data_IF_450996670934
#
_entry.id   IF_450996670934
#
_cell.length_a   1.000
_cell.length_b   1.000
_cell.length_c   1.000
_cell.angle_alpha   90.00
_cell.angle_beta   90.00
_cell.angle_gamma   90.00
#
_symmetry.space_group_name_H-M   'P 1'
#
loop_
_entity.id
_entity.type
_entity.pdbx_description
1 polymer ?
#
# COMPACT_ATOMS: atom_id res chain seq x y z
N UNK A 1 -69.20 -12.60 -50.97
CA UNK A 1 -68.10 -12.74 -51.33
C UNK A 1 -66.98 -13.14 -50.57
N UNK A 2 -66.47 -14.84 -51.08
CA UNK A 2 -65.94 -16.03 -50.15
C UNK A 2 -64.19 -15.53 -50.36
N UNK A 3 -63.68 -15.67 -49.01
CA UNK A 3 -62.04 -16.11 -49.70
C UNK A 3 -61.95 -17.08 -48.67
N UNK A 4 -62.09 -18.76 -49.04
CA UNK A 4 -61.46 -19.96 -48.42
C UNK A 4 -60.10 -19.91 -48.71
N UNK A 5 -59.46 -19.70 -47.82
CA UNK A 5 -58.10 -20.89 -48.48
C UNK A 5 -57.72 -21.11 -47.34
N UNK A 6 -57.00 -22.82 -47.67
CA UNK A 6 -56.96 -23.40 -47.33
C UNK A 6 -55.77 -24.42 -47.54
N UNK A 7 -54.81 -25.19 -46.87
CA UNK A 7 -53.76 -25.80 -47.11
C UNK A 7 -52.47 -25.33 -47.50
N UNK A 8 -51.12 -25.36 -46.44
CA UNK A 8 -50.42 -26.52 -46.77
C UNK A 8 -49.22 -26.76 -45.58
N UNK A 9 -49.28 -27.79 -45.28
CA UNK A 9 -48.29 -28.14 -44.20
C UNK A 9 -46.96 -28.02 -44.91
N UNK A 10 -45.83 -27.64 -44.66
CA UNK A 10 -44.69 -28.49 -44.95
C UNK A 10 -43.81 -28.46 -43.14
N UNK A 11 -43.68 -29.93 -42.70
CA UNK A 11 -42.53 -29.92 -41.91
C UNK A 11 -40.87 -29.66 -42.36
N UNK A 12 -40.11 -29.54 -41.70
CA UNK A 12 -39.04 -29.97 -42.11
C UNK A 12 -37.74 -28.39 -41.71
N UNK A 13 -37.15 -29.04 -40.53
CA UNK A 13 -35.82 -29.33 -40.15
C UNK A 13 -34.95 -28.58 -40.48
N UNK A 14 -33.90 -28.56 -39.38
CA UNK A 14 -32.57 -28.58 -39.83
C UNK A 14 -31.67 -27.05 -39.61
N UNK A 15 -31.05 -26.89 -38.19
CA UNK A 15 -29.78 -26.70 -38.28
C UNK A 15 -29.31 -25.17 -37.78
N UNK A 16 -28.62 -25.60 -36.21
CA UNK A 16 -27.71 -24.85 -35.77
C UNK A 16 -26.57 -24.65 -36.97
N UNK A 17 -26.14 -23.65 -37.37
CA UNK A 17 -24.94 -23.48 -37.84
C UNK A 17 -24.69 -21.73 -38.25
N UNK A 18 -23.65 -21.22 -38.06
CA UNK A 18 -23.30 -20.00 -38.16
C UNK A 18 -23.42 -18.49 -37.48
N UNK A 19 -22.52 -18.75 -36.10
CA UNK A 19 -22.22 -17.22 -35.74
C UNK A 19 -20.69 -17.07 -36.67
N UNK A 20 -21.24 -16.04 -37.66
CA UNK A 20 -20.12 -15.59 -38.89
C UNK A 20 -19.53 -14.71 -37.94
N UNK A 21 -18.10 -15.45 -37.58
CA UNK A 21 -16.90 -14.74 -36.90
C UNK A 21 -16.27 -13.73 -37.49
N UNK A 22 -17.39 -12.32 -38.33
CA UNK A 22 -16.67 -11.56 -38.49
C UNK A 22 -14.94 -10.73 -38.26
N UNK A 23 -14.19 -11.29 -38.64
CA UNK A 23 -12.72 -10.64 -38.09
C UNK A 23 -12.62 -9.34 -37.57
N UNK A 24 -12.44 -9.25 -36.35
CA UNK A 24 -12.38 -7.76 -35.50
C UNK A 24 -10.77 -8.32 -34.67
N UNK A 25 -9.89 -7.90 -35.61
CA UNK A 25 -8.42 -7.63 -35.13
C UNK A 25 -8.61 -6.10 -34.68
N UNK A 26 -8.85 -5.91 -33.38
CA UNK A 26 -9.00 -4.72 -32.21
C UNK A 26 -9.28 -5.30 -31.29
N UNK A 27 -9.71 -6.80 -30.49
CA UNK A 27 -10.36 -7.06 -29.30
C UNK A 27 -9.04 -7.22 -28.40
N UNK A 28 -8.18 -7.55 -28.81
CA UNK A 28 -6.77 -7.98 -28.28
C UNK A 28 -5.86 -6.39 -27.85
N UNK A 29 -5.91 -5.84 -28.39
CA UNK A 29 -5.04 -4.50 -27.80
C UNK A 29 -5.76 -4.06 -26.84
N UNK A 30 -7.21 -3.67 -26.96
CA UNK A 30 -7.80 -3.18 -25.36
C UNK A 30 -7.67 -3.99 -24.09
N UNK A 31 -7.65 -5.54 -24.28
CA UNK A 31 -7.21 -5.61 -22.99
C UNK A 31 -6.16 -6.03 -22.47
N UNK A 32 -5.08 -5.84 -23.30
CA UNK A 32 -3.45 -5.86 -23.10
C UNK A 32 -3.24 -4.17 -21.85
N UNK A 33 -4.08 -3.12 -23.06
CA UNK A 33 -3.79 -1.87 -22.43
C UNK A 33 -4.39 -1.77 -20.89
N UNK A 34 -5.79 -2.11 -20.53
CA UNK A 34 -6.17 -1.87 -19.11
C UNK A 34 -5.06 -2.56 -18.45
N UNK A 35 -4.84 -4.02 -18.82
CA UNK A 35 -3.56 -4.97 -17.81
C UNK A 35 -2.38 -4.05 -17.31
N UNK A 36 -2.03 -3.22 -18.49
CA UNK A 36 -0.79 -2.49 -18.07
C UNK A 36 -1.13 -1.04 -17.42
N UNK A 37 -1.73 -0.49 -17.80
CA UNK A 37 -2.82 0.50 -16.34
C UNK A 37 -2.83 0.19 -15.51
N UNK A 38 -3.54 -1.28 -15.44
CA UNK A 38 -4.37 -1.85 -14.25
C UNK A 38 -2.72 -2.14 -13.14
N UNK A 39 -2.05 -2.81 -13.55
CA UNK A 39 -0.60 -2.90 -12.98
C UNK A 39 0.18 -1.74 -12.62
N UNK A 40 0.20 -1.32 -13.32
CA UNK A 40 1.13 0.65 -13.54
C UNK A 40 0.21 1.26 -12.59
N UNK A 41 -1.03 1.31 -12.23
CA UNK A 41 -1.31 2.08 -11.31
C UNK A 41 -1.11 1.24 -9.77
N UNK A 42 -1.32 -0.17 -9.58
CA UNK A 42 -1.43 -0.67 -8.31
C UNK A 42 0.23 -0.49 -8.22
N UNK A 43 0.94 -0.66 -9.12
CA UNK A 43 3.16 -0.16 -8.62
C UNK A 43 2.74 1.19 -8.45
N UNK A 44 1.72 1.92 -8.97
CA UNK A 44 1.96 3.65 -8.52
C UNK A 44 1.73 3.58 -7.15
N UNK A 45 0.64 3.17 -6.97
CA UNK A 45 -0.27 2.67 -5.32
C UNK A 45 0.66 2.51 -4.15
N UNK A 46 2.05 1.39 -4.53
CA UNK A 46 2.51 1.16 -3.65
C UNK A 46 3.76 2.06 -3.45
N UNK A 47 4.30 2.51 -4.39
CA UNK A 47 5.51 3.77 -5.21
C UNK A 47 4.95 5.21 -4.58
N UNK A 48 3.41 5.21 -4.93
CA UNK A 48 2.68 6.67 -4.24
C UNK A 48 2.64 7.00 -2.90
N UNK A 49 2.16 5.88 -1.98
CA UNK A 49 1.92 5.83 -1.31
C UNK A 49 3.42 6.47 -0.48
N UNK A 50 4.40 5.55 -0.75
CA UNK A 50 5.57 6.42 0.11
C UNK A 50 6.26 7.13 0.04
N UNK A 51 5.43 8.36 -1.15
CA UNK A 51 5.95 9.44 -1.43
C UNK A 51 5.09 10.78 -1.31
N UNK A 52 4.03 10.27 -0.82
CA UNK A 52 3.10 11.29 -0.22
C UNK A 52 3.25 12.03 1.23
N UNK A 53 4.46 10.73 2.07
CA UNK A 53 4.86 11.33 3.35
C UNK A 53 5.64 12.28 3.48
N UNK A 54 6.61 12.56 1.71
CA UNK A 54 7.66 13.43 1.68
C UNK A 54 7.36 14.88 2.17
N UNK A 55 6.40 14.84 1.85
CA UNK A 55 5.99 16.65 1.75
C UNK A 55 6.00 17.31 3.01
N UNK A 56 5.34 16.11 4.08
CA UNK A 56 5.33 16.87 5.76
C UNK A 56 6.25 16.25 6.68
N UNK A 57 7.07 16.83 6.57
CA UNK A 57 8.10 16.71 8.12
C UNK A 57 8.96 15.41 7.84
N UNK A 58 10.28 15.15 7.40
CA UNK A 58 11.15 14.14 7.35
C UNK A 58 11.49 13.66 8.42
N UNK A 59 10.99 14.20 9.74
CA UNK A 59 11.29 13.61 10.91
C UNK A 59 10.25 13.43 11.83
N UNK A 60 8.82 13.47 11.00
CA UNK A 60 7.54 13.29 12.07
C UNK A 60 6.92 11.33 11.89
N UNK A 61 6.73 10.93 12.80
CA UNK A 61 6.06 9.91 12.56
C UNK A 61 4.62 10.11 13.01
N UNK A 62 3.07 9.74 12.60
CA UNK A 62 1.66 9.18 13.21
C UNK A 62 1.98 8.15 14.18
N UNK A 63 1.47 8.47 15.24
CA UNK A 63 0.82 7.64 16.17
C UNK A 63 0.33 6.36 15.79
N UNK A 64 -0.50 6.60 14.92
CA UNK A 64 -1.26 5.32 14.03
C UNK A 64 0.10 4.54 13.26
N UNK A 65 1.29 5.06 12.76
CA UNK A 65 2.41 4.30 12.37
C UNK A 65 3.03 3.45 13.42
N UNK A 66 3.24 4.23 14.42
CA UNK A 66 3.87 3.72 15.80
C UNK A 66 3.15 2.75 16.65
N UNK A 67 2.01 2.79 16.54
CA UNK A 67 0.49 1.73 17.25
C UNK A 67 0.61 0.57 15.88
N UNK A 68 1.06 0.69 14.52
CA UNK A 68 1.09 -0.30 13.44
C UNK A 68 2.04 -1.48 14.38
N UNK A 69 3.23 -1.16 14.37
CA UNK A 69 4.15 -2.15 14.32
C UNK A 69 4.30 -2.55 15.75
N UNK A 70 4.52 -3.97 15.62
CA UNK A 70 4.79 -4.99 17.06
C UNK A 70 6.46 -5.07 17.26
N UNK A 71 7.04 -5.43 18.22
CA UNK A 71 7.87 -5.95 18.72
C UNK A 71 7.97 -7.75 18.25
N UNK A 72 9.04 -7.48 17.78
CA UNK A 72 9.20 -9.21 17.04
C UNK A 72 9.37 -9.04 15.50
N UNK A 73 8.30 -7.61 15.36
CA UNK A 73 8.23 -7.41 13.61
C UNK A 73 9.89 -7.40 13.02
N UNK A 74 9.66 -7.58 11.69
CA UNK A 74 10.85 -7.62 10.80
C UNK A 74 11.55 -6.20 10.66
N UNK A 75 13.06 -5.71 10.51
CA UNK A 75 13.46 -4.36 10.47
C UNK A 75 13.00 -3.58 9.32
N UNK A 76 13.01 -4.73 8.49
CA UNK A 76 12.82 -3.86 6.76
C UNK A 76 11.41 -3.66 6.66
N UNK A 77 10.05 -4.22 7.20
CA UNK A 77 8.69 -4.23 7.01
C UNK A 77 8.90 -2.98 8.23
N UNK A 78 9.44 -2.71 8.99
CA UNK A 78 9.21 -1.54 10.04
C UNK A 78 9.35 -0.52 9.45
N UNK A 79 10.87 0.18 8.98
CA UNK A 79 11.52 0.92 8.39
C UNK A 79 10.23 1.30 7.08
N UNK A 80 10.10 0.69 6.13
CA UNK A 80 9.81 0.71 5.10
C UNK A 80 7.95 2.04 5.69
N UNK A 81 7.41 1.50 6.60
CA UNK A 81 6.81 2.72 7.31
C UNK A 81 7.10 3.75 7.75
N UNK A 82 9.07 3.63 8.01
CA UNK A 82 8.98 5.12 9.02
C UNK A 82 9.57 6.06 8.23
N UNK A 83 9.85 7.12 8.07
CA UNK A 83 10.11 8.48 7.59
C UNK A 83 12.05 7.94 7.18
N UNK A 84 12.19 8.09 5.93
CA UNK A 84 13.65 7.21 5.42
C UNK A 84 15.13 8.13 6.29
N UNK A 85 14.46 9.45 6.88
CA UNK A 85 15.18 10.27 7.47
C UNK A 85 15.46 9.97 9.04
N UNK A 86 16.79 9.18 9.30
CA UNK A 86 16.71 9.83 10.92
C UNK A 86 16.90 11.27 11.61
N UNK A 87 16.41 11.54 12.62
CA UNK A 87 16.25 12.82 12.89
C UNK A 87 17.80 13.09 13.20
N UNK A 88 18.82 13.43 12.66
CA UNK A 88 20.18 13.68 12.72
C UNK A 88 20.51 14.52 13.93
N UNK A 89 19.30 14.92 14.81
CA UNK A 89 19.60 15.55 16.11
C UNK A 89 19.57 14.44 17.19
N UNK A 90 19.77 13.37 16.91
CA UNK A 90 20.27 12.29 17.96
C UNK A 90 20.33 12.31 19.57
N UNK A 91 21.31 13.82 19.97
CA UNK A 91 21.75 14.24 21.06
C UNK A 91 20.24 14.26 21.80
N UNK A 92 19.50 15.30 21.18
CA UNK A 92 18.68 15.95 22.01
C UNK A 92 17.62 15.02 22.44
N UNK A 93 17.08 14.37 21.22
CA UNK A 93 16.11 13.12 21.35
C UNK A 93 16.21 12.41 22.12
N UNK A 94 17.44 11.75 22.78
CA UNK A 94 17.64 11.06 23.99
C UNK A 94 17.51 11.31 25.15
N UNK A 95 17.08 12.90 25.10
CA UNK A 95 17.09 12.80 26.83
C UNK A 95 16.19 12.85 26.96
N UNK A 96 15.49 11.95 28.30
CA UNK A 96 14.46 12.06 28.59
C UNK A 96 13.75 10.10 28.30
N UNK A 97 14.61 9.31 27.24
CA UNK A 97 14.40 8.65 27.35
C UNK A 97 14.85 7.49 28.01
N UNK A 98 14.43 6.27 28.00
CA UNK A 98 14.62 4.76 28.91
C UNK A 98 16.52 4.54 28.36
N UNK A 99 16.94 3.81 28.84
CA UNK A 99 18.15 3.41 28.58
C UNK A 99 18.27 2.53 26.95
N UNK A 100 18.77 2.11 25.95
CA UNK A 100 18.89 1.96 24.96
C UNK A 100 19.00 0.30 24.85
N UNK A 101 18.09 -0.85 25.05
CA UNK A 101 19.23 -2.19 24.85
C UNK A 101 19.84 -2.62 24.25
N UNK A 102 20.48 -3.43 25.26
CA UNK A 102 22.17 -3.65 24.47
C UNK A 102 22.42 -4.58 23.33
N UNK A 103 23.12 -3.94 22.43
CA UNK A 103 23.56 -4.94 21.05
C UNK A 103 22.06 -4.45 20.19
N UNK A 104 21.13 -3.53 20.31
CA UNK A 104 20.52 -2.55 19.25
C UNK A 104 20.85 -1.27 18.95
N UNK A 105 20.04 -1.51 17.64
CA UNK A 105 20.68 -0.32 16.83
C UNK A 105 19.31 0.65 16.93
N UNK A 106 19.01 1.69 17.31
CA UNK A 106 17.99 2.23 17.68
C UNK A 106 17.73 3.67 16.71
N UNK A 107 16.39 3.76 16.50
CA UNK A 107 16.30 5.17 15.58
C UNK A 107 15.06 6.10 16.38
N UNK A 108 15.26 7.56 16.07
CA UNK A 108 14.18 8.55 16.69
C UNK A 108 12.81 9.11 16.21
N UNK A 109 12.32 9.47 16.18
CA UNK A 109 10.98 10.09 15.55
C UNK A 109 10.18 11.04 16.59
N UNK A 110 10.13 12.35 16.13
CA UNK A 110 9.02 13.03 16.98
C UNK A 110 7.29 12.82 16.43
N UNK A 111 6.45 12.71 17.50
CA UNK A 111 5.13 12.03 16.68
C UNK A 111 4.82 13.80 16.39
N UNK A 112 4.00 13.08 14.85
CA UNK A 112 3.43 14.33 14.16
C UNK A 112 1.90 15.01 15.05
N UNK A 113 1.35 14.01 16.00
CA UNK A 113 0.52 14.96 16.79
C UNK A 113 0.92 15.80 17.73
N UNK A 114 1.83 16.09 18.24
CA UNK A 114 2.68 16.65 19.55
C UNK A 114 2.55 17.96 18.88
N UNK A 115 2.07 19.19 19.21
CA UNK A 115 2.39 21.02 18.87
C UNK A 115 3.52 21.07 18.95
N UNK A 116 3.32 20.61 20.34
CA UNK A 116 5.01 21.13 21.34
C UNK A 116 6.65 20.09 20.82
N UNK A 117 6.62 19.51 19.51
CA UNK A 117 7.30 18.40 19.26
C UNK A 117 8.17 17.67 19.89
N UNK A 118 7.84 17.42 21.11
CA UNK A 118 8.85 16.61 22.79
C UNK A 118 8.49 15.30 22.82
N UNK A 119 7.00 14.91 21.83
CA UNK A 119 6.87 13.25 22.73
C UNK A 119 7.61 12.67 21.39
N UNK A 120 8.27 12.08 21.20
CA UNK A 120 9.19 11.31 20.61
C UNK A 120 8.87 9.63 20.96
N UNK A 121 9.19 9.06 19.68
CA UNK A 121 8.96 7.54 19.86
C UNK A 121 10.52 6.87 18.79
N UNK A 122 10.82 6.16 19.77
CA UNK A 122 11.88 5.64 19.89
C UNK A 122 11.73 4.15 19.34
N UNK A 123 12.76 3.62 18.27
CA UNK A 123 12.41 2.14 17.30
C UNK A 123 13.70 1.54 17.61
N UNK A 124 14.05 0.48 18.28
CA UNK A 124 15.41 -0.33 18.67
C UNK A 124 15.21 -1.63 17.61
N UNK A 125 16.23 -2.14 17.09
CA UNK A 125 16.38 -2.86 16.23
C UNK A 125 17.67 -3.93 16.35
N UNK A 126 17.32 -5.68 16.59
CA UNK A 126 18.44 -6.08 16.81
C UNK A 126 18.00 -7.46 15.74
N UNK A 127 18.98 -8.14 15.33
CA UNK A 127 18.88 -9.20 14.70
C UNK A 127 17.65 -9.22 14.05
N UNK A 128 17.81 -8.18 13.22
CA UNK A 128 16.74 -8.27 11.88
C UNK A 128 15.32 -7.97 12.50
N UNK A 129 14.95 -7.45 13.49
CA UNK A 129 13.70 -7.39 14.25
C UNK A 129 13.85 -6.18 15.06
N UNK A 130 12.53 -5.78 15.55
CA UNK A 130 12.09 -4.30 16.42
C UNK A 130 11.92 -5.55 18.02
N UNK A 131 13.24 -5.03 18.30
CA UNK A 131 13.19 -5.31 19.97
C UNK A 131 13.40 -5.10 20.91
N UNK A 132 12.76 -3.45 20.59
CA UNK A 132 11.58 -2.53 21.44
C UNK A 132 11.49 -1.38 20.77
N UNK A 133 10.28 -1.13 21.37
CA UNK A 133 9.64 0.36 20.64
C UNK A 133 9.38 1.60 22.04
N UNK A 134 9.72 2.64 22.23
CA UNK A 134 9.01 3.24 23.34
C UNK A 134 8.57 4.02 22.88
N UNK A 135 7.87 5.32 23.05
CA UNK A 135 7.24 6.22 23.59
C UNK A 135 7.40 7.10 25.26
N UNK A 136 7.93 8.65 24.83
CA UNK A 136 8.51 9.23 26.14
C UNK A 136 8.59 11.14 26.02
N UNK A 137 8.45 11.82 26.65
CA UNK A 137 8.86 13.12 26.40
C UNK A 137 9.97 13.41 26.27
N UNK A 138 10.72 14.47 25.75
CA UNK A 138 11.82 15.06 26.14
C UNK A 138 12.15 15.53 27.52
N UNK A 139 13.26 16.09 28.08
CA UNK A 139 12.85 16.76 29.39
C UNK A 139 13.61 17.52 29.06
#
# INVERSE_FOLDING_TARGET
>A
MRQSDRHHDRRGAARHGGTDVAQRKGCLIGCGVVLVLGIGALVALFLGVGKFVDAAGKTFVEPEVYRSVKVGDAEDAVRAKLPSGETFVKGVLKEGGPAEPAGSVCSWYVSAADSDGNDVFRFCFKDGKLAEKVEYRMK
#
